data_IF_035000388661
#
_entry.id   IF_035000388661
#
_cell.length_a   1.000
_cell.length_b   1.000
_cell.length_c   1.000
_cell.angle_alpha   90.00
_cell.angle_beta   90.00
_cell.angle_gamma   90.00
#
_symmetry.space_group_name_H-M   'P 1'
#
loop_
_entity.id
_entity.type
_entity.pdbx_description
1 polymer ?
#
# COMPACT_ATOMS: atom_id res chain seq x y z
N UNK A 1 -20.95 9.95 -11.51
CA UNK A 1 -19.47 10.48 -12.07
C UNK A 1 -19.12 10.76 -10.37
N UNK A 2 -18.27 9.30 -9.53
CA UNK A 2 -18.22 9.93 -8.31
C UNK A 2 -16.65 10.98 -7.96
N UNK A 3 -17.15 12.07 -7.42
CA UNK A 3 -15.59 12.89 -7.52
C UNK A 3 -14.86 12.37 -5.99
N UNK A 4 -14.04 11.38 -6.50
CA UNK A 4 -13.03 10.88 -5.54
C UNK A 4 -12.46 12.24 -4.67
N UNK A 5 -12.69 12.17 -3.87
CA UNK A 5 -12.32 13.41 -2.86
C UNK A 5 -10.68 12.68 -2.05
N UNK A 6 -10.01 13.62 -1.99
CA UNK A 6 -8.24 13.16 -2.13
C UNK A 6 -7.60 13.80 -0.41
N UNK A 7 -7.37 13.07 0.79
CA UNK A 7 -6.72 13.85 1.70
C UNK A 7 -5.01 13.53 1.88
N UNK A 8 -4.36 15.05 2.29
CA UNK A 8 -2.92 14.46 2.64
C UNK A 8 -3.01 13.23 3.87
N UNK A 9 -2.19 12.53 4.31
CA UNK A 9 -2.04 11.68 4.94
C UNK A 9 -1.65 12.25 6.54
N UNK A 10 -2.36 11.86 7.13
CA UNK A 10 -2.57 12.33 9.02
C UNK A 10 -1.47 11.22 9.93
N UNK A 11 -0.91 11.24 10.79
CA UNK A 11 -0.38 10.40 11.82
C UNK A 11 -1.16 9.19 12.03
N UNK A 12 -2.46 9.60 12.09
CA UNK A 12 -3.73 8.41 12.06
C UNK A 12 -3.88 7.72 11.23
N UNK A 13 -3.46 7.79 10.19
CA UNK A 13 -3.78 7.09 8.64
C UNK A 13 -2.35 6.02 8.81
N UNK A 14 -1.35 6.36 9.69
CA UNK A 14 -0.12 5.98 9.44
C UNK A 14 -0.54 4.44 10.34
N UNK A 15 -0.86 4.96 12.02
CA UNK A 15 -1.47 4.26 12.71
C UNK A 15 -2.34 3.36 12.35
N UNK A 16 -3.31 3.11 11.68
CA UNK A 16 -3.99 2.64 11.14
C UNK A 16 -3.17 1.43 10.15
N UNK A 17 -2.89 1.89 9.22
CA UNK A 17 -1.69 0.84 7.95
C UNK A 17 -1.24 0.04 9.06
N UNK A 18 -0.13 0.50 10.24
CA UNK A 18 0.83 -0.30 10.92
C UNK A 18 0.46 -1.23 11.63
N UNK A 19 -1.45 -0.65 12.32
CA UNK A 19 -1.83 -1.68 12.96
C UNK A 19 -2.67 -2.88 11.86
N UNK A 20 -3.00 -2.47 11.09
CA UNK A 20 -3.77 -3.68 9.85
C UNK A 20 -2.52 -4.26 9.53
N UNK A 21 -1.16 -4.00 9.29
CA UNK A 21 0.24 -4.78 8.67
C UNK A 21 0.23 -5.98 10.00
N UNK A 22 0.69 -5.07 11.18
CA UNK A 22 1.06 -5.48 12.38
C UNK A 22 -0.12 -7.13 12.87
N UNK A 23 -1.47 -6.71 12.98
CA UNK A 23 -2.66 -7.63 12.75
C UNK A 23 -1.75 -9.02 11.39
N UNK A 24 -1.65 -8.41 10.46
CA UNK A 24 -1.82 -9.63 9.42
C UNK A 24 -0.55 -10.45 9.87
N UNK A 25 0.63 -9.59 10.07
CA UNK A 25 2.01 -10.59 10.95
C UNK A 25 2.00 -11.33 12.12
N UNK A 26 0.93 -10.85 12.91
CA UNK A 26 0.37 -12.23 14.02
C UNK A 26 -0.33 -13.19 13.57
N UNK A 27 -1.21 -13.02 12.59
CA UNK A 27 -2.29 -13.92 12.15
C UNK A 27 -1.01 -14.81 11.52
N UNK A 28 -0.24 -14.07 10.64
CA UNK A 28 0.81 -15.21 9.80
C UNK A 28 1.92 -16.04 10.89
N UNK A 29 2.22 -15.57 11.54
CA UNK A 29 3.41 -16.40 12.62
C UNK A 29 2.13 -17.69 13.68
N UNK A 30 1.43 -16.88 14.37
CA UNK A 30 0.09 -17.76 14.82
C UNK A 30 -0.24 -19.50 13.93
N UNK A 31 -0.73 -18.75 12.63
CA UNK A 31 -1.41 -19.77 12.08
C UNK A 31 0.26 -21.13 11.41
N UNK A 32 1.30 -20.44 11.46
CA UNK A 32 2.44 -21.04 11.04
C UNK A 32 3.08 -21.89 12.36
N UNK A 33 2.81 -21.29 13.86
CA UNK A 33 2.92 -22.58 14.51
C UNK A 33 2.14 -23.69 14.34
N UNK A 34 1.14 -23.51 14.17
CA UNK A 34 -0.21 -24.51 13.78
C UNK A 34 -0.10 -25.60 12.29
N UNK A 35 0.34 -24.98 11.47
CA UNK A 35 -0.09 -25.46 9.93
C UNK A 35 1.08 -25.95 9.45
N UNK A 36 3.01 -25.86 10.34
CA UNK A 36 3.64 -26.10 9.64
C UNK A 36 4.08 -27.76 10.08
N UNK A 37 3.55 -28.36 11.14
CA UNK A 37 3.85 -29.90 11.01
C UNK A 37 3.40 -30.71 10.23
N UNK A 38 2.24 -30.26 9.44
CA UNK A 38 1.05 -30.96 8.51
C UNK A 38 0.88 -30.88 7.10
N UNK A 39 0.42 -29.62 7.02
CA UNK A 39 0.27 -28.99 5.46
C UNK A 39 0.39 -27.41 5.29
N UNK A 40 1.88 -27.49 5.43
CA UNK A 40 3.14 -26.48 4.85
C UNK A 40 2.60 -25.65 3.28
N UNK A 41 1.78 -26.51 2.41
CA UNK A 41 1.49 -25.60 1.15
C UNK A 41 -0.11 -25.31 1.87
N UNK A 42 -0.67 -25.03 2.57
CA UNK A 42 -2.16 -24.55 2.91
C UNK A 42 -1.45 -23.33 3.80
N UNK A 43 -0.85 -23.71 4.37
CA UNK A 43 -0.23 -21.94 5.20
C UNK A 43 0.48 -21.02 4.15
N UNK A 44 1.23 -21.51 2.86
CA UNK A 44 1.80 -20.77 1.95
C UNK A 44 0.59 -20.01 1.01
N UNK A 45 -0.43 -20.78 0.55
CA UNK A 45 -1.76 -20.54 0.32
C UNK A 45 -2.63 -19.28 1.05
N UNK A 46 -2.07 -19.25 2.05
CA UNK A 46 -2.75 -18.01 3.43
C UNK A 46 -1.73 -17.24 2.87
N UNK A 47 -0.55 -17.11 2.92
CA UNK A 47 0.12 -15.88 2.93
C UNK A 47 0.03 -15.28 1.72
N UNK A 48 -0.16 -16.15 0.11
CA UNK A 48 0.06 -15.68 -0.85
C UNK A 48 -1.65 -14.71 -1.07
N UNK A 49 -2.74 -15.41 -0.63
CA UNK A 49 -4.21 -14.85 -0.77
C UNK A 49 -4.24 -13.74 0.39
N UNK A 50 -3.44 -14.00 1.81
CA UNK A 50 -3.46 -12.51 2.67
C UNK A 50 -2.90 -11.10 2.17
N UNK A 51 -1.70 -11.98 1.53
CA UNK A 51 -0.69 -10.50 1.02
C UNK A 51 -1.39 -9.74 -0.13
N UNK A 52 -2.21 -10.75 -0.70
CA UNK A 52 -2.73 -10.20 -2.22
C UNK A 52 -4.08 -9.22 -1.67
N UNK A 53 -4.83 -10.34 -0.98
CA UNK A 53 -5.58 -9.00 -0.21
C UNK A 53 -5.02 -7.45 0.64
N UNK A 54 -4.60 -7.41 1.31
CA UNK A 54 -3.38 -6.45 2.04
C UNK A 54 -2.46 -5.53 0.87
N UNK A 55 -2.07 -5.85 0.04
CA UNK A 55 -1.72 -5.08 -1.68
C UNK A 55 -2.41 -4.35 -1.98
N UNK A 56 -4.32 -5.35 -2.37
CA UNK A 56 -4.80 -4.61 -3.06
C UNK A 56 -5.80 -3.47 -2.06
N UNK A 57 -5.92 -3.59 -0.92
CA UNK A 57 -6.38 -2.53 0.23
C UNK A 57 -5.85 -1.67 -0.04
N UNK A 58 -4.09 -1.19 0.32
CA UNK A 58 -3.32 -0.56 0.33
C UNK A 58 -3.51 0.60 -1.08
N UNK A 59 -3.33 0.03 -2.29
CA UNK A 59 -3.82 0.25 -3.32
C UNK A 59 -4.63 1.22 -3.35
N UNK A 60 -5.96 0.70 -2.98
CA UNK A 60 -7.03 1.68 -3.17
C UNK A 60 -7.43 2.12 -2.11
N UNK A 61 -6.12 2.20 -1.41
CA UNK A 61 -6.81 3.42 -0.36
C UNK A 61 -5.41 4.37 -0.84
N UNK A 62 -5.07 4.53 -1.22
CA UNK A 62 -3.70 5.43 -1.58
C UNK A 62 -3.62 5.64 -2.65
N UNK A 63 -3.38 7.68 -3.24
CA UNK A 63 -3.13 8.09 -4.20
C UNK A 63 -1.82 8.69 -4.00
N UNK A 64 -1.11 9.18 -5.49
CA UNK A 64 -0.09 10.08 -5.62
C UNK A 64 -0.35 11.19 -6.08
N UNK A 65 0.41 12.29 -5.38
CA UNK A 65 -0.10 13.54 -5.98
C UNK A 65 1.57 14.43 -6.54
N UNK A 66 1.54 14.37 -8.19
CA UNK A 66 2.88 15.08 -8.84
C UNK A 66 3.08 16.57 -8.73
N UNK A 67 3.74 16.86 -7.80
CA UNK A 67 4.35 18.30 -7.36
C UNK A 67 4.58 18.83 -8.45
N UNK A 68 5.05 18.31 -10.03
CA UNK A 68 5.32 18.85 -11.44
C UNK A 68 3.96 19.47 -12.05
N UNK A 69 3.46 18.45 -12.35
CA UNK A 69 2.45 18.47 -13.50
C UNK A 69 0.92 18.28 -12.14
N UNK A 70 1.21 18.64 -10.76
CA UNK A 70 -0.12 18.75 -10.29
C UNK A 70 -1.36 17.70 -10.28
N UNK A 71 -0.65 16.59 -10.81
CA UNK A 71 -2.01 15.32 -11.67
C UNK A 71 -1.71 14.13 -9.96
N UNK A 72 -2.78 14.34 -9.55
CA UNK A 72 -3.37 13.03 -8.91
C UNK A 72 -3.31 11.52 -9.65
N UNK A 73 -2.71 10.64 -8.99
CA UNK A 73 -2.33 9.30 -10.28
C UNK A 73 -2.64 7.79 -8.88
N UNK A 74 -3.44 6.84 -9.14
CA UNK A 74 -2.77 6.02 -8.76
C UNK A 74 -1.61 5.03 -9.33
N UNK A 75 -0.82 4.13 -8.79
CA UNK A 75 0.59 3.67 -9.13
C UNK A 75 0.50 2.13 -8.44
N UNK A 76 0.79 1.43 -9.38
CA UNK A 76 0.80 -0.19 -9.37
C UNK A 76 1.48 -0.59 -8.00
N UNK A 77 1.25 -1.63 -7.21
CA UNK A 77 1.61 -1.94 -5.95
C UNK A 77 3.24 -1.89 -6.19
N UNK A 78 3.86 -2.80 -7.19
CA UNK A 78 5.32 -3.22 -7.34
C UNK A 78 5.94 -1.84 -7.91
N UNK A 79 5.58 -0.45 -8.31
CA UNK A 79 6.20 0.08 -8.58
C UNK A 79 6.18 1.42 -7.23
N UNK A 80 5.27 1.30 -6.38
CA UNK A 80 5.19 1.47 -5.20
C UNK A 80 6.08 0.59 -4.13
N UNK A 81 6.60 -0.32 -4.47
CA UNK A 81 7.19 -1.62 -3.46
C UNK A 81 8.69 -0.87 -3.85
N UNK A 82 8.72 -0.97 -5.23
CA UNK A 82 10.30 -0.67 -5.37
C UNK A 82 11.09 1.20 -5.27
N UNK A 83 9.98 1.71 -4.83
CA UNK A 83 11.05 3.31 -5.12
C UNK A 83 11.09 3.80 -3.98
N UNK A 84 11.79 4.50 -3.92
CA UNK A 84 12.68 5.00 -2.48
C UNK A 84 11.56 5.57 -1.64
N UNK A 85 11.49 5.69 -0.55
CA UNK A 85 10.20 6.21 0.03
C UNK A 85 11.30 7.26 1.41
N UNK A 86 10.60 7.97 1.16
CA UNK A 86 10.78 9.24 2.29
C UNK A 86 9.56 9.77 3.07
N UNK A 87 9.51 10.12 4.38
CA UNK A 87 8.57 10.16 5.61
C UNK A 87 7.19 11.70 4.36
N UNK A 88 6.41 10.93 4.23
CA UNK A 88 4.90 11.57 3.30
C UNK A 88 5.52 11.49 1.69
N UNK A 89 6.01 11.12 1.41
CA UNK A 89 6.57 11.09 -0.23
C UNK A 89 7.61 10.16 -0.28
N UNK A 90 7.21 9.55 -1.85
CA UNK A 90 7.73 8.95 -2.66
C UNK A 90 8.67 8.98 -3.99
N UNK A 91 9.73 8.28 -4.12
CA UNK A 91 9.92 9.12 -5.32
C UNK A 91 9.38 8.02 -6.37
N UNK A 92 8.88 8.73 -7.21
CA UNK A 92 8.43 7.97 -8.56
C UNK A 92 8.40 8.63 -9.57
N UNK A 93 8.35 7.90 -10.91
CA UNK A 93 8.05 8.75 -12.41
C UNK A 93 6.64 8.84 -12.53
N UNK A 94 6.06 9.95 -12.41
CA UNK A 94 4.65 10.31 -13.28
C UNK A 94 4.38 9.69 -14.63
N UNK A 95 3.20 9.36 -14.67
CA UNK A 95 3.02 8.81 -16.31
C UNK A 95 3.02 9.77 -17.01
N UNK A 96 2.34 11.21 -16.56
CA UNK A 96 1.41 11.97 -17.44
C UNK A 96 2.96 12.76 -17.93
N UNK A 97 3.95 13.21 -17.54
CA UNK A 97 5.14 14.05 -17.47
C UNK A 97 6.40 13.72 -17.44
N UNK A 98 6.54 12.27 -17.35
CA UNK A 98 7.35 11.46 -17.10
C UNK A 98 8.62 11.51 -16.60
N UNK A 99 8.57 12.33 -15.69
CA UNK A 99 9.98 13.26 -15.05
C UNK A 99 9.76 11.96 -13.27
N UNK A 100 10.91 11.85 -12.72
CA UNK A 100 11.21 11.12 -11.53
C UNK A 100 11.14 12.38 -10.86
N UNK A 101 10.12 12.64 -9.47
CA UNK A 101 10.15 13.22 -8.38
C UNK A 101 9.25 12.59 -7.80
N UNK A 102 9.63 13.62 -5.73
CA UNK A 102 8.98 13.10 -4.73
C UNK A 102 7.58 13.47 -4.87
N UNK A 103 6.53 12.64 -5.23
CA UNK A 103 5.18 12.69 -4.99
C UNK A 103 4.86 12.67 -3.74
N UNK A 104 3.59 13.60 -3.26
CA UNK A 104 2.83 13.24 -2.11
C UNK A 104 2.04 11.83 -1.99
N UNK A 105 2.19 11.40 -1.03
CA UNK A 105 1.05 10.67 -0.68
C UNK A 105 -0.16 11.21 -0.09
N UNK A 106 -1.15 10.62 -1.04
CA UNK A 106 -2.92 10.92 -0.56
C UNK A 106 -3.46 9.94 0.09
N UNK A 107 -4.66 9.95 0.64
CA UNK A 107 -5.67 9.47 0.92
C UNK A 107 -6.53 9.24 0.26
N UNK A 108 -7.15 8.49 -0.31
CA UNK A 108 -8.03 8.69 -0.99
C UNK A 108 -9.72 8.15 0.29
N UNK A 109 -10.36 8.94 0.14
CA UNK A 109 -11.81 9.42 1.22
C UNK A 109 -12.69 8.86 0.07
N UNK A 110 -13.34 7.73 0.52
CA UNK A 110 -14.52 7.09 -0.36
C UNK A 110 -15.81 7.87 0.44
#
# INVERSE_FOLDING_TARGET
MSTKKYRKTAKADWYRTALVLFLFITVMVFSSIFLLPGCWYLWILIIITGTLLLVNWHTKNFAYLCPICGRVFEVSTLENFLGPDRVNKKFLKCPKCGKRSWVQILRIEK
#
